data_IF_715543319004
#
_entry.id   IF_715543319004
#
_cell.length_a   1.000
_cell.length_b   1.000
_cell.length_c   1.000
_cell.angle_alpha   90.00
_cell.angle_beta   90.00
_cell.angle_gamma   90.00
#
_symmetry.space_group_name_H-M   'P 1'
#
loop_
_entity.id
_entity.type
_entity.pdbx_description
1 polymer ?
#
# COMPACT_ATOMS: atom_id res chain seq x y z
N UNK A 1 -13.05 13.92 -2.72
CA UNK A 1 -13.55 12.49 -2.32
C UNK A 1 -14.63 13.09 -1.10
N UNK A 2 -15.91 12.40 -1.08
CA UNK A 2 -15.97 12.26 0.26
C UNK A 2 -16.03 10.76 0.91
N UNK A 3 -14.47 10.98 2.24
CA UNK A 3 -14.22 9.94 3.00
C UNK A 3 -15.56 9.83 3.51
N UNK A 4 -15.76 8.02 3.70
CA UNK A 4 -16.86 7.49 3.96
C UNK A 4 -16.87 8.05 5.48
N UNK A 5 -18.24 8.87 5.52
CA UNK A 5 -18.43 9.42 6.85
C UNK A 5 -19.03 7.88 7.54
N UNK A 6 -18.22 6.81 7.63
CA UNK A 6 -18.12 5.33 8.13
C UNK A 6 -18.26 5.63 10.05
N UNK A 7 -18.71 5.35 10.56
CA UNK A 7 -19.03 5.11 12.03
C UNK A 7 -18.15 4.15 12.28
N UNK A 8 -17.39 4.24 13.59
CA UNK A 8 -16.38 2.87 13.93
C UNK A 8 -16.61 1.85 14.10
N UNK A 9 -17.93 1.51 14.12
CA UNK A 9 -18.49 0.33 13.93
C UNK A 9 -18.95 -0.04 12.50
N UNK A 10 -18.71 0.35 11.60
CA UNK A 10 -19.12 0.54 9.98
C UNK A 10 -17.76 -0.03 9.78
N UNK A 11 -16.33 0.94 9.99
CA UNK A 11 -15.11 0.92 10.02
C UNK A 11 -14.22 -0.78 10.66
N UNK A 12 -14.42 -1.13 11.63
CA UNK A 12 -14.47 -2.29 12.46
C UNK A 12 -14.75 -3.39 11.55
N UNK A 13 -15.85 -3.08 10.78
CA UNK A 13 -16.65 -4.15 9.94
C UNK A 13 -16.11 -4.83 8.61
N UNK A 14 -15.56 -3.18 7.91
CA UNK A 14 -14.71 -3.05 6.94
C UNK A 14 -13.39 -3.78 7.35
N UNK A 15 -12.93 -3.68 8.17
CA UNK A 15 -11.29 -3.97 8.53
C UNK A 15 -11.62 -5.39 8.59
N UNK A 16 -12.54 -6.30 9.36
CA UNK A 16 -12.82 -7.68 9.49
C UNK A 16 -13.12 -8.49 7.90
N UNK A 17 -14.00 -7.81 6.95
CA UNK A 17 -13.76 -7.87 6.00
C UNK A 17 -13.00 -8.31 5.04
N UNK A 18 -11.95 -7.16 4.79
CA UNK A 18 -11.02 -6.72 4.01
C UNK A 18 -9.46 -7.39 4.50
N UNK A 19 -9.29 -7.11 6.13
CA UNK A 19 -7.93 -7.80 6.94
C UNK A 19 -7.91 -9.38 6.37
N UNK A 20 -6.58 -9.66 5.70
CA UNK A 20 -6.03 -10.68 5.58
C UNK A 20 -6.35 -11.93 7.29
N UNK A 21 -6.12 -13.23 7.05
CA UNK A 21 -6.26 -14.26 7.97
C UNK A 21 -5.71 -13.99 9.27
N UNK A 22 -4.61 -13.43 9.20
CA UNK A 22 -3.66 -13.85 10.46
C UNK A 22 -4.30 -12.31 10.96
N UNK A 23 -3.99 -11.01 10.09
CA UNK A 23 -4.51 -9.81 10.67
C UNK A 23 -6.10 -9.67 11.56
N UNK A 24 -6.82 -10.28 10.51
CA UNK A 24 -8.66 -10.60 10.91
C UNK A 24 -8.22 -11.35 12.32
N UNK A 25 -7.48 -12.32 12.78
CA UNK A 25 -7.94 -12.75 14.06
C UNK A 25 -7.19 -11.73 15.01
N UNK A 26 -6.23 -11.53 14.82
CA UNK A 26 -6.14 -9.83 15.80
C UNK A 26 -6.89 -8.74 16.39
N UNK A 27 -7.78 -8.21 15.11
CA UNK A 27 -8.71 -7.72 14.95
C UNK A 27 -9.94 -8.10 16.10
N UNK A 28 -10.53 -9.48 15.27
CA UNK A 28 -11.05 -9.77 16.02
C UNK A 28 -10.95 -9.92 17.41
N UNK A 29 -9.65 -10.17 18.02
CA UNK A 29 -9.77 -10.17 19.67
C UNK A 29 -9.80 -8.62 20.08
N UNK A 30 -8.96 -7.63 19.30
CA UNK A 30 -8.93 -6.57 19.96
C UNK A 30 -10.57 -5.81 20.18
N UNK A 31 -11.51 -6.29 18.83
CA UNK A 31 -12.74 -5.84 19.08
C UNK A 31 -13.42 -6.39 20.69
N UNK A 32 -13.05 -7.84 20.35
CA UNK A 32 -14.35 -8.47 21.79
C UNK A 32 -13.30 -7.37 22.84
N UNK A 33 -11.97 -7.39 23.33
CA UNK A 33 -11.48 -7.08 24.65
C UNK A 33 -12.12 -5.26 24.61
N UNK A 34 -12.49 -4.84 23.87
CA UNK A 34 -13.23 -3.59 23.50
C UNK A 34 -14.45 -2.99 23.24
N UNK A 35 -15.16 -4.20 23.14
CA UNK A 35 -16.55 -4.11 23.11
C UNK A 35 -17.66 -3.37 23.80
N UNK A 36 -17.21 -2.51 24.28
CA UNK A 36 -17.72 -0.84 25.45
C UNK A 36 -17.17 0.17 24.99
N UNK A 37 -16.16 0.00 23.78
CA UNK A 37 -16.12 1.37 23.40
C UNK A 37 -15.28 1.04 21.89
N UNK A 38 -16.03 1.22 21.05
CA UNK A 38 -15.61 0.58 19.50
C UNK A 38 -14.21 1.45 18.93
N UNK A 39 -14.71 2.89 19.50
CA UNK A 39 -13.60 3.61 18.85
C UNK A 39 -12.00 3.25 19.39
N UNK A 40 -11.46 3.03 20.45
CA UNK A 40 -10.61 2.97 21.34
C UNK A 40 -10.03 1.17 20.50
N UNK A 41 -11.55 0.82 20.40
CA UNK A 41 -11.27 -0.70 19.53
C UNK A 41 -10.36 -0.48 18.39
N UNK A 42 -11.18 0.37 17.41
CA UNK A 42 -10.85 0.53 15.87
C UNK A 42 -9.17 1.07 15.99
N UNK A 43 -8.84 2.18 17.07
CA UNK A 43 -7.33 2.68 17.32
C UNK A 43 -6.35 1.76 17.14
N UNK A 44 -6.42 1.14 18.52
CA UNK A 44 -5.52 -0.32 18.79
C UNK A 44 -5.47 -0.98 17.41
N UNK A 45 -6.50 -1.63 16.73
CA UNK A 45 -6.45 -2.31 15.38
C UNK A 45 -5.74 -1.83 14.18
N UNK A 46 -5.29 -0.68 14.08
CA UNK A 46 -4.85 0.34 13.41
C UNK A 46 -3.50 0.48 14.01
N UNK A 47 -3.35 0.77 15.45
CA UNK A 47 -1.35 1.16 15.91
C UNK A 47 -0.99 -0.58 15.56
N UNK A 48 -1.77 -1.61 15.74
CA UNK A 48 -1.03 -2.96 15.40
C UNK A 48 -0.62 -3.36 14.07
N UNK A 49 -1.53 -2.78 13.26
CA UNK A 49 -1.12 -3.23 11.68
C UNK A 49 0.15 -2.34 11.82
N UNK A 50 -0.25 -0.67 11.68
CA UNK A 50 1.38 -0.33 11.44
C UNK A 50 2.54 -0.49 12.21
N UNK A 51 2.36 -1.74 13.47
CA UNK A 51 3.25 -1.77 14.34
C UNK A 51 4.16 -2.74 13.19
N UNK A 52 3.24 -4.14 12.67
CA UNK A 52 3.76 -5.05 12.26
C UNK A 52 3.49 -4.26 10.78
N UNK A 53 3.26 -3.80 10.31
CA UNK A 53 3.43 -3.75 8.53
C UNK A 53 4.01 -2.65 8.16
N UNK A 54 3.76 -1.39 9.18
CA UNK A 54 4.40 0.14 8.79
C UNK A 54 5.42 0.43 8.94
N UNK A 55 6.36 -0.46 9.19
CA UNK A 55 7.75 -0.34 8.87
C UNK A 55 7.84 0.23 7.48
N UNK A 56 8.70 1.24 7.31
CA UNK A 56 9.19 1.58 6.64
C UNK A 56 9.53 1.02 5.34
N UNK A 57 10.72 0.08 5.99
CA UNK A 57 11.36 -1.63 4.90
C UNK A 57 10.43 -2.55 4.62
N UNK A 58 8.99 -2.81 5.06
CA UNK A 58 8.45 -3.16 5.05
C UNK A 58 7.19 -2.51 3.59
N UNK A 59 7.02 -1.63 3.38
CA UNK A 59 6.63 -0.30 2.82
C UNK A 59 7.16 -0.40 1.53
N UNK A 60 8.16 -0.12 1.74
CA UNK A 60 9.26 0.31 0.47
C UNK A 60 9.43 -1.31 -0.20
N UNK A 61 9.46 -2.62 0.58
CA UNK A 61 9.75 -3.82 -0.36
C UNK A 61 8.15 -4.06 -0.83
N UNK A 62 7.62 -4.10 -0.36
CA UNK A 62 5.81 -4.27 -0.78
C UNK A 62 5.74 -3.87 -2.08
N UNK A 63 6.27 -2.10 -2.26
CA UNK A 63 5.91 -1.62 -3.52
C UNK A 63 7.04 -1.59 -4.44
N UNK A 64 8.26 -1.92 -4.01
CA UNK A 64 8.98 -2.67 -4.81
C UNK A 64 8.79 -4.41 -5.71
N UNK A 65 8.44 -4.93 -4.82
CA UNK A 65 7.55 -6.13 -5.48
C UNK A 65 6.56 -5.99 -6.14
N UNK A 66 5.60 -5.06 -6.15
CA UNK A 66 4.66 -4.54 -6.49
C UNK A 66 4.73 -4.33 -7.64
N UNK A 67 5.89 -3.35 -8.21
CA UNK A 67 6.77 -2.79 -9.30
C UNK A 67 7.47 -3.99 -10.02
N UNK A 68 8.11 -5.16 -9.44
CA UNK A 68 8.88 -6.43 -10.03
C UNK A 68 8.17 -7.09 -10.83
N UNK A 69 7.24 -7.61 -10.02
CA UNK A 69 6.33 -7.68 -10.63
C UNK A 69 5.29 -7.74 -11.68
N UNK A 70 4.84 -6.16 -12.20
CA UNK A 70 4.41 -5.82 -13.25
C UNK A 70 4.86 -6.22 -14.46
N UNK A 71 4.25 -6.36 -14.89
CA UNK A 71 4.76 -7.66 -16.51
C UNK A 71 5.43 -6.08 -17.29
N UNK A 72 6.33 -6.53 -18.42
CA UNK A 72 6.70 -5.50 -19.25
C UNK A 72 5.15 -5.49 -20.46
N UNK A 73 5.00 -3.97 -20.40
CA UNK A 73 3.79 -3.89 -21.80
C UNK A 73 4.36 -3.87 -22.61
N UNK A 74 3.10 -4.48 -23.85
CA UNK A 74 3.31 -4.51 -25.03
C UNK A 74 2.47 -3.51 -25.84
N UNK A 75 3.18 -3.22 -27.25
CA UNK A 75 2.41 -2.01 -27.97
C UNK A 75 0.43 -2.35 -27.79
N UNK A 76 -0.13 -1.51 -27.54
CA UNK A 76 -1.61 -1.43 -27.42
C UNK A 76 -2.18 -1.94 -26.05
N UNK A 77 -1.35 -1.79 -25.45
CA UNK A 77 -2.07 -2.50 -23.96
C UNK A 77 -1.89 -1.31 -23.03
N UNK A 78 -2.80 -0.10 -23.33
CA UNK A 78 -3.13 0.74 -22.69
C UNK A 78 -3.47 0.93 -21.67
N UNK A 79 -4.85 -0.06 -21.30
CA UNK A 79 -5.03 -0.27 -19.57
C UNK A 79 -3.46 -0.76 -19.11
N UNK A 80 -3.03 -1.37 -19.11
CA UNK A 80 -1.35 -1.44 -18.47
C UNK A 80 -0.92 0.01 -17.92
N UNK A 81 -0.73 0.44 -18.94
CA UNK A 81 0.08 1.96 -18.79
C UNK A 81 -0.48 2.57 -17.91
N UNK A 82 -2.31 2.72 -17.77
CA UNK A 82 -2.97 3.71 -16.28
C UNK A 82 -2.54 2.58 -14.98
N UNK A 83 -2.86 1.36 -15.24
CA UNK A 83 -2.13 0.22 -14.09
C UNK A 83 -0.63 0.26 -13.11
N UNK A 84 0.14 1.02 -14.50
CA UNK A 84 1.46 1.09 -14.02
C UNK A 84 1.96 3.07 -13.36
N UNK A 85 0.81 3.75 -14.45
CA UNK A 85 0.58 5.33 -13.24
C UNK A 85 -0.06 5.52 -12.03
N UNK A 86 -1.16 4.47 -11.83
CA UNK A 86 -1.89 4.36 -10.97
C UNK A 86 -0.62 3.80 -9.76
N UNK A 87 -0.16 2.74 -10.15
CA UNK A 87 1.31 2.31 -9.03
C UNK A 87 2.35 3.07 -8.71
N UNK A 88 2.68 3.81 -10.11
CA UNK A 88 3.73 5.36 -9.53
C UNK A 88 3.06 6.34 -8.61
N UNK A 89 1.68 6.65 -9.34
CA UNK A 89 1.59 7.93 -8.14
C UNK A 89 1.34 7.30 -6.80
N UNK A 90 0.40 5.93 -6.82
CA UNK A 90 0.55 5.41 -5.03
C UNK A 90 2.06 5.66 -4.70
N UNK A 91 3.35 5.44 -5.30
CA UNK A 91 4.67 5.56 -4.82
C UNK A 91 4.98 6.72 -4.40
N UNK A 92 4.65 8.08 -5.71
CA UNK A 92 4.80 9.01 -5.21
C UNK A 92 4.02 9.83 -3.97
N UNK A 93 3.28 9.91 -3.83
CA UNK A 93 2.07 9.97 -2.51
C UNK A 93 3.01 9.31 -1.51
N UNK A 94 3.31 7.66 -1.35
CA UNK A 94 3.93 7.49 -0.41
C UNK A 94 5.33 8.08 -0.07
N UNK A 95 6.10 8.51 -0.56
CA UNK A 95 7.23 9.02 -0.51
C UNK A 95 7.14 10.66 -0.24
N UNK A 96 5.97 10.91 -0.25
CA UNK A 96 5.52 12.56 -0.14
C UNK A 96 5.18 12.57 1.99
N UNK A 97 5.28 11.38 2.12
CA UNK A 97 5.38 11.51 3.64
C UNK A 97 6.55 11.22 4.56
N UNK A 98 7.14 11.89 5.25
CA UNK A 98 8.16 12.19 5.82
C UNK A 98 8.69 10.45 6.44
N UNK A 99 8.19 10.08 7.00
CA UNK A 99 8.35 8.47 7.90
C UNK A 99 8.68 7.45 6.88
N UNK A 100 8.98 7.72 5.11
CA UNK A 100 8.97 6.76 4.38
C UNK A 100 10.24 7.22 3.37
N UNK A 101 9.79 8.61 2.95
CA UNK A 101 11.02 9.52 1.83
C UNK A 101 12.22 8.81 1.84
N UNK A 102 12.84 8.29 2.73
CA UNK A 102 14.55 8.29 2.98
C UNK A 102 14.80 6.88 2.19
N UNK A 103 13.74 5.68 2.86
CA UNK A 103 13.66 4.24 1.99
C UNK A 103 13.32 3.96 0.54
N UNK A 104 12.27 5.39 0.46
CA UNK A 104 11.92 5.13 -0.97
C UNK A 104 12.35 6.59 -1.47
N UNK A 105 13.70 6.72 -1.39
CA UNK A 105 14.27 7.54 -2.65
C UNK A 105 15.27 7.05 -3.54
N UNK A 106 14.68 5.53 -3.25
CA UNK A 106 15.61 4.88 -4.69
C UNK A 106 14.62 4.97 -5.76
N UNK A 107 13.51 5.36 -5.72
CA UNK A 107 12.73 5.60 -7.10
C UNK A 107 13.80 6.81 -7.86
N UNK A 108 14.18 7.58 -7.09
CA UNK A 108 14.62 8.72 -7.90
C UNK A 108 15.94 8.82 -8.19
N UNK A 109 16.57 7.43 -7.91
CA UNK A 109 17.66 7.13 -8.66
C UNK A 109 17.84 6.67 -9.86
N UNK A 110 18.70 6.46 -10.64
CA UNK A 110 18.65 6.36 -11.93
C UNK A 110 18.40 4.85 -12.43
N UNK A 111 18.73 3.79 -10.74
CA UNK A 111 18.35 2.28 -10.80
C UNK A 111 17.14 2.74 -11.14
N UNK A 112 16.16 2.96 -9.88
CA UNK A 112 14.66 2.79 -9.96
C UNK A 112 14.01 3.37 -11.05
N UNK A 113 14.39 4.60 -11.50
CA UNK A 113 13.82 4.82 -12.60
C UNK A 113 14.23 4.00 -14.17
N UNK A 114 15.41 3.25 -14.34
CA UNK A 114 15.01 2.23 -14.89
C UNK A 114 14.40 0.75 -14.69
N UNK A 115 14.31 0.74 -13.79
CA UNK A 115 12.86 -0.29 -12.98
C UNK A 115 12.15 0.11 -13.86
N UNK A 116 11.37 1.11 -13.86
CA UNK A 116 10.36 1.47 -14.51
C UNK A 116 10.32 1.70 -15.87
N UNK A 117 11.54 2.35 -16.36
CA UNK A 117 11.59 2.62 -18.01
C UNK A 117 11.75 0.84 -18.57
N UNK A 118 12.08 -0.06 -17.78
CA UNK A 118 11.78 -1.53 -19.05
C UNK A 118 10.63 -2.13 -18.54
N UNK A 119 9.44 -1.37 -18.20
CA UNK A 119 7.99 -2.16 -18.26
C UNK A 119 7.72 -1.17 -19.24
N UNK A 120 8.04 -0.30 -19.73
CA UNK A 120 7.44 0.66 -21.12
C UNK A 120 7.43 0.13 -21.99
N UNK A 121 6.80 0.49 -23.38
CA UNK A 121 6.80 -0.62 -24.85
C UNK A 121 7.22 0.53 -25.26
N UNK A 122 8.28 -0.09 -26.50
CA UNK A 122 9.36 0.53 -26.98
C UNK A 122 10.87 0.84 -26.29
N UNK A 123 10.72 0.47 -24.87
CA UNK A 123 12.18 0.36 -24.54
C UNK A 123 13.28 -0.49 -24.78
N UNK A 124 14.33 -0.41 -25.69
CA UNK A 124 15.26 -1.14 -26.17
C UNK A 124 16.49 -0.74 -25.07
N UNK A 125 17.20 -1.87 -24.64
CA UNK A 125 18.20 -2.03 -23.74
C UNK A 125 19.23 -2.05 -24.34
N UNK A 126 20.14 -0.83 -25.52
CA UNK A 126 21.20 -1.75 -26.37
C UNK A 126 22.35 -2.01 -25.39
#
# INVERSE_FOLDING_TARGET
MKELDATSPEELDLLNKWLGPQSKKQASSLRVANVHDETRGLEKIWERLDERYGAPESVAASLKERLDRFPKIKNNEYDKLYELADLLSEIDSVKQNERYKLVLAYFDASYGVNEIVTKLPYFHAD
#
